data_IF_502167953250
#
_entry.id   IF_502167953250
#
_cell.length_a   1.000
_cell.length_b   1.000
_cell.length_c   1.000
_cell.angle_alpha   90.00
_cell.angle_beta   90.00
_cell.angle_gamma   90.00
#
_symmetry.space_group_name_H-M   'P 1'
#
loop_
_entity.id
_entity.type
_entity.pdbx_description
1 polymer ?
#
# COMPACT_ATOMS: atom_id res chain seq x y z
N UNK A 1 -8.09 -28.52 7.80
CA UNK A 1 -8.56 -26.87 8.43
C UNK A 1 -9.52 -26.31 7.04
N UNK A 2 -10.83 -26.92 7.06
CA UNK A 2 -12.04 -26.61 6.60
C UNK A 2 -12.64 -25.76 7.52
N UNK A 3 -12.87 -25.64 8.77
CA UNK A 3 -14.03 -25.15 9.54
C UNK A 3 -13.20 -23.19 10.27
N UNK A 4 -12.92 -22.29 9.49
CA UNK A 4 -13.89 -21.10 9.84
C UNK A 4 -13.67 -20.40 8.25
N UNK A 5 -14.91 -19.52 8.15
CA UNK A 5 -15.42 -18.54 7.33
C UNK A 5 -14.44 -18.22 6.50
N UNK A 6 -13.27 -18.91 5.66
CA UNK A 6 -12.56 -17.84 5.08
C UNK A 6 -12.58 -18.49 3.74
N UNK A 7 -12.83 -17.29 2.81
CA UNK A 7 -12.46 -17.38 1.27
C UNK A 7 -11.43 -17.43 0.93
N UNK A 8 -11.17 -18.46 0.22
CA UNK A 8 -9.52 -19.16 -0.44
C UNK A 8 -9.79 -18.41 -2.14
N UNK A 9 -9.01 -17.89 -2.47
CA UNK A 9 -8.81 -17.41 -3.96
C UNK A 9 -7.96 -17.88 -4.80
N UNK A 10 -8.04 -18.40 -5.65
CA UNK A 10 -6.51 -18.76 -6.53
C UNK A 10 -6.53 -17.18 -6.87
N UNK A 11 -4.88 -17.59 -7.25
CA UNK A 11 -4.29 -16.14 -7.75
C UNK A 11 -3.06 -16.26 -8.65
N UNK A 12 -2.76 -15.95 -9.95
CA UNK A 12 -1.59 -16.56 -10.54
C UNK A 12 -0.72 -15.80 -10.25
N UNK A 13 0.33 -16.69 -8.85
CA UNK A 13 1.74 -16.56 -8.19
C UNK A 13 2.99 -16.39 -8.98
N UNK A 14 3.09 -16.72 -10.54
CA UNK A 14 4.04 -16.66 -10.80
C UNK A 14 5.04 -15.24 -11.07
N UNK A 15 6.06 -15.50 -10.62
CA UNK A 15 6.78 -14.16 -10.50
C UNK A 15 6.48 -13.24 -9.25
N UNK A 16 5.88 -13.05 -8.28
CA UNK A 16 5.63 -12.77 -7.47
C UNK A 16 6.97 -12.26 -6.61
N UNK A 17 7.37 -12.90 -6.47
CA UNK A 17 9.01 -12.96 -5.93
C UNK A 17 9.93 -11.97 -6.32
N UNK A 18 9.92 -11.93 -7.81
CA UNK A 18 10.67 -10.87 -8.38
C UNK A 18 9.70 -9.38 -8.16
N UNK A 19 8.48 -9.16 -8.40
CA UNK A 19 7.71 -8.08 -8.25
C UNK A 19 7.50 -7.00 -7.07
N UNK A 20 7.84 -6.12 -7.13
CA UNK A 20 8.18 -5.18 -5.90
C UNK A 20 6.45 -5.13 -5.66
N UNK A 21 6.24 -5.36 -4.33
CA UNK A 21 4.66 -5.11 -4.09
C UNK A 21 4.18 -3.72 -4.07
N UNK A 22 5.18 -2.42 -3.72
CA UNK A 22 5.00 -0.97 -3.60
C UNK A 22 5.01 -0.42 -5.46
N UNK A 23 5.50 -0.48 -6.09
CA UNK A 23 6.09 -0.10 -7.34
C UNK A 23 5.55 -0.89 -8.71
N UNK A 24 5.36 -2.15 -7.89
CA UNK A 24 5.11 -2.90 -9.56
C UNK A 24 6.69 -3.10 -10.38
N UNK A 25 7.69 -2.54 -10.28
CA UNK A 25 8.72 -2.89 -11.08
C UNK A 25 9.41 -4.58 -10.71
N UNK A 26 9.70 -5.29 -11.58
CA UNK A 26 10.51 -5.76 -11.38
C UNK A 26 11.63 -6.27 -11.27
N UNK A 27 12.30 -6.63 -10.22
CA UNK A 27 13.60 -6.50 -9.75
C UNK A 27 13.81 -8.34 -9.62
N UNK A 28 14.76 -8.53 -10.59
CA UNK A 28 15.78 -9.90 -10.85
C UNK A 28 16.50 -10.08 -9.76
N UNK A 29 16.19 -11.22 -9.26
CA UNK A 29 17.30 -11.78 -8.15
C UNK A 29 17.13 -13.41 -8.38
N UNK A 30 18.00 -13.61 -7.13
CA UNK A 30 18.47 -14.96 -7.32
C UNK A 30 17.55 -15.77 -5.99
N UNK A 31 17.57 -17.72 -6.32
CA UNK A 31 17.29 -18.01 -4.98
C UNK A 31 17.69 -17.99 -3.44
N UNK A 32 19.10 -17.16 -3.94
CA UNK A 32 19.86 -17.13 -2.46
C UNK A 32 19.77 -15.57 -1.69
N UNK A 33 19.37 -14.77 -2.93
CA UNK A 33 18.64 -13.85 -2.59
C UNK A 33 17.30 -13.50 -1.58
N UNK A 34 17.64 -13.46 -0.29
CA UNK A 34 16.17 -13.45 0.83
C UNK A 34 15.86 -12.15 1.05
N UNK A 35 16.61 -11.04 0.85
CA UNK A 35 16.18 -9.56 0.82
C UNK A 35 15.71 -8.85 -0.42
N UNK A 36 14.58 -8.08 -0.53
CA UNK A 36 13.81 -7.53 -1.90
C UNK A 36 14.08 -6.11 -0.92
N UNK A 37 15.82 -5.73 -2.02
CA UNK A 37 15.36 -4.10 -2.26
C UNK A 37 14.99 -3.59 -3.39
N UNK A 38 14.35 -2.51 -3.37
CA UNK A 38 13.59 -1.98 -5.32
C UNK A 38 14.17 -0.58 -5.07
N UNK A 39 15.04 -1.05 -6.04
CA UNK A 39 15.77 0.52 -6.43
C UNK A 39 15.07 1.97 -7.71
N UNK A 40 13.41 1.43 -7.58
CA UNK A 40 12.12 2.31 -8.33
C UNK A 40 11.99 2.80 -6.90
N UNK A 41 11.47 2.43 -5.81
CA UNK A 41 10.86 2.90 -4.73
C UNK A 41 11.60 2.99 -3.28
N UNK A 42 12.80 2.43 -3.29
CA UNK A 42 13.57 2.72 -2.32
C UNK A 42 12.71 1.45 -1.22
N UNK A 43 11.91 0.40 -1.62
CA UNK A 43 11.72 -0.07 -0.38
C UNK A 43 12.46 -1.16 -0.26
N UNK A 44 12.43 -1.83 0.97
CA UNK A 44 13.32 -2.81 1.69
C UNK A 44 12.79 -3.46 2.60
N UNK A 45 12.39 -4.75 1.97
CA UNK A 45 12.03 -5.96 2.83
C UNK A 45 12.50 -7.45 2.91
N UNK A 46 12.77 -8.42 3.58
CA UNK A 46 12.49 -9.85 3.43
C UNK A 46 11.60 -10.24 1.94
N UNK A 47 12.26 -10.66 0.90
CA UNK A 47 12.07 -11.36 0.07
C UNK A 47 10.92 -12.37 -0.11
N UNK A 48 10.17 -13.14 1.03
CA UNK A 48 8.70 -13.74 1.33
C UNK A 48 7.91 -12.63 1.83
N UNK A 49 8.20 -11.72 2.42
CA UNK A 49 7.30 -10.66 3.27
C UNK A 49 6.73 -9.94 1.95
N UNK A 50 7.58 -9.56 0.58
CA UNK A 50 6.88 -8.53 -0.44
C UNK A 50 6.57 -9.93 -1.08
N UNK A 51 6.87 -10.90 -1.37
CA UNK A 51 5.97 -12.28 -2.14
C UNK A 51 4.66 -12.27 -1.79
N UNK A 52 4.61 -12.08 -0.15
CA UNK A 52 3.08 -12.16 0.81
C UNK A 52 2.41 -10.79 0.44
N UNK A 53 2.93 -9.78 0.14
CA UNK A 53 2.19 -8.38 0.02
C UNK A 53 1.76 -8.36 -1.40
N UNK A 54 2.96 -8.72 -2.39
CA UNK A 54 2.38 -9.01 -4.08
C UNK A 54 1.31 -9.88 -3.98
N UNK A 55 0.98 -11.27 -3.11
CA UNK A 55 0.23 -11.98 -3.14
C UNK A 55 -1.14 -11.39 -2.51
N UNK A 56 -1.38 -10.38 -1.57
CA UNK A 56 -2.53 -10.01 -1.28
C UNK A 56 -2.56 -9.22 -2.16
N UNK A 57 -2.01 -8.44 -2.51
CA UNK A 57 -2.54 -6.93 -3.56
C UNK A 57 -2.97 -7.77 -4.89
N UNK A 58 -2.55 -8.91 -5.33
CA UNK A 58 -3.64 -9.49 -6.18
C UNK A 58 -4.67 -10.20 -5.80
N UNK A 59 -4.72 -10.60 -4.32
CA UNK A 59 -6.10 -11.24 -4.09
C UNK A 59 -7.14 -10.38 -4.30
N UNK A 60 -6.95 -8.82 -3.39
CA UNK A 60 -7.56 -7.78 -3.29
C UNK A 60 -7.72 -7.29 -4.88
N UNK A 61 -7.03 -7.30 -5.81
CA UNK A 61 -7.47 -6.81 -6.74
C UNK A 61 -8.11 -7.65 -7.63
N UNK A 62 -8.64 -9.42 -7.35
CA UNK A 62 -9.23 -10.14 -7.95
C UNK A 62 -10.57 -10.14 -7.14
N UNK A 63 -10.85 -9.76 -6.06
CA UNK A 63 -12.20 -9.55 -5.50
C UNK A 63 -12.94 -8.62 -5.84
N UNK A 64 -12.38 -7.43 -6.62
CA UNK A 64 -12.38 -6.02 -6.60
C UNK A 64 -12.65 -5.76 -5.51
N UNK A 65 -12.00 -5.45 -4.78
CA UNK A 65 -11.82 -4.69 -3.20
C UNK A 65 -10.51 -4.00 -3.43
N UNK A 66 -10.63 -2.75 -4.25
CA UNK A 66 -9.55 -2.34 -4.08
C UNK A 66 -9.57 -1.01 -2.85
N UNK A 67 -8.09 -0.72 -2.78
CA UNK A 67 -8.37 0.80 -1.79
C UNK A 67 -8.91 1.91 -2.24
N UNK A 68 -10.21 2.11 -1.80
CA UNK A 68 -10.33 3.69 -2.38
C UNK A 68 -9.31 5.03 -2.05
N UNK A 69 -8.67 5.35 -2.97
CA UNK A 69 -7.86 6.62 -2.62
C UNK A 69 -8.21 7.66 -1.81
N UNK A 70 -7.82 7.24 -0.43
CA UNK A 70 -8.65 8.20 0.66
C UNK A 70 -7.76 9.72 -0.23
N UNK A 71 -8.74 10.75 -0.59
CA UNK A 71 -8.27 11.98 -0.75
C UNK A 71 -8.41 12.36 0.22
N UNK A 72 -7.17 13.33 0.96
CA UNK A 72 -7.28 14.41 2.25
C UNK A 72 -8.06 15.45 1.57
N UNK A 73 -9.23 15.63 2.42
CA UNK A 73 -10.29 16.41 2.16
C UNK A 73 -9.14 17.69 2.86
N UNK A 74 -8.63 18.67 1.85
CA UNK A 74 -8.36 20.06 2.71
C UNK A 74 -9.11 20.65 3.37
N UNK A 75 -9.07 20.49 4.65
CA UNK A 75 -9.68 21.11 5.54
C UNK A 75 -9.40 23.19 5.75
N UNK A 76 -10.09 23.71 4.87
CA UNK A 76 -9.87 24.98 4.54
C UNK A 76 -10.34 25.53 6.33
N UNK A 77 -9.10 26.04 7.13
CA UNK A 77 -9.47 26.94 8.32
C UNK A 77 -9.33 27.82 7.75
N UNK A 78 -10.99 28.56 7.71
CA UNK A 78 -11.55 29.97 7.98
C UNK A 78 -11.43 30.62 8.98
N UNK A 79 -10.21 31.03 9.15
CA UNK A 79 -10.60 31.17 11.28
C UNK A 79 -11.16 32.66 10.92
N UNK A 80 -12.11 33.57 10.98
CA UNK A 80 -12.26 35.14 11.00
C UNK A 80 -11.87 35.81 11.59
N UNK A 81 -10.62 36.84 11.14
CA UNK A 81 -9.67 37.31 12.11
C UNK A 81 -10.77 38.62 12.69
N UNK A 82 -11.17 38.62 14.11
CA UNK A 82 -11.53 39.76 14.75
C UNK A 82 -10.82 40.89 15.51
N UNK A 83 -10.89 41.74 14.20
CA UNK A 83 -10.54 43.06 14.72
C UNK A 83 -11.37 43.29 16.00
N UNK A 84 -10.36 43.16 16.91
CA UNK A 84 -10.86 44.26 18.26
C UNK A 84 -10.80 45.85 18.41
N UNK A 85 -11.54 47.04 17.87
CA UNK A 85 -11.01 48.02 18.23
C UNK A 85 -11.31 48.54 19.29
N UNK A 86 -10.81 48.44 20.24
CA UNK A 86 -10.92 49.43 21.48
C UNK A 86 -12.05 50.89 21.36
N UNK A 87 -12.77 50.42 22.25
CA UNK A 87 -13.59 52.36 22.91
C UNK A 87 -12.27 53.22 23.64
N UNK A 88 -12.16 54.20 23.19
CA UNK A 88 -11.55 55.49 23.64
C UNK A 88 -12.71 55.93 24.39
N UNK A 89 -12.61 55.65 26.02
CA UNK A 89 -13.34 55.96 27.20
C UNK A 89 -12.11 55.67 28.21
#
# INVERSE_FOLDING_TARGET
AASAGKLLIPVATKGTTQRCSQCQTIVPKELWQRTHECSNCGFTAPRDYNSALEIKRLTLKEIGWDTAESTLVEMEQAAPSLKQEAPLF
#
